data_IF_950678860628
#
_entry.id   IF_950678860628
#
_cell.length_a   1.000
_cell.length_b   1.000
_cell.length_c   1.000
_cell.angle_alpha   90.00
_cell.angle_beta   90.00
_cell.angle_gamma   90.00
#
_symmetry.space_group_name_H-M   'P 1'
#
loop_
_entity.id
_entity.type
_entity.pdbx_description
1 polymer ?
#
# COMPACT_ATOMS: atom_id res chain seq x y z
N UNK A 1 -13.61 0.90 -23.08
CA UNK A 1 -12.96 2.05 -22.94
C UNK A 1 -12.63 2.27 -21.59
N UNK A 2 -11.18 1.60 -21.38
CA UNK A 2 -10.33 1.50 -20.13
C UNK A 2 -9.98 2.88 -20.45
N UNK A 3 -10.17 3.95 -19.71
CA UNK A 3 -9.64 5.11 -19.67
C UNK A 3 -8.07 4.82 -18.64
N UNK A 4 -7.45 5.47 -19.49
CA UNK A 4 -5.69 5.01 -18.95
C UNK A 4 -5.84 5.71 -17.89
N UNK A 5 -5.87 4.84 -16.55
CA UNK A 5 -5.63 5.25 -15.34
C UNK A 5 -5.24 6.15 -14.71
N UNK A 6 -3.69 6.39 -15.26
CA UNK A 6 -3.17 7.69 -15.14
C UNK A 6 -3.64 8.86 -15.72
N UNK A 7 -4.37 8.90 -16.58
CA UNK A 7 -4.95 10.33 -17.11
C UNK A 7 -5.59 10.64 -16.37
N UNK A 8 -6.79 9.20 -15.82
CA UNK A 8 -7.61 10.08 -14.90
C UNK A 8 -7.44 10.60 -13.80
N UNK A 9 -6.16 10.08 -12.93
CA UNK A 9 -5.27 10.30 -11.61
C UNK A 9 -4.86 12.00 -12.14
N UNK A 10 -4.44 12.13 -13.56
CA UNK A 10 -4.03 13.41 -13.79
C UNK A 10 -5.04 14.22 -13.88
N UNK A 11 -6.17 14.19 -14.50
CA UNK A 11 -7.31 14.81 -14.73
C UNK A 11 -8.22 15.47 -12.93
N UNK A 12 -7.46 14.67 -12.50
CA UNK A 12 -7.91 14.78 -11.01
C UNK A 12 -6.69 15.61 -10.25
N UNK A 13 -5.92 16.11 -11.13
CA UNK A 13 -4.66 17.06 -10.13
C UNK A 13 -3.53 15.97 -9.49
N UNK A 14 -3.57 14.96 -9.54
CA UNK A 14 -2.97 13.56 -9.11
C UNK A 14 -1.69 13.30 -10.08
N UNK A 15 -0.63 13.57 -9.28
CA UNK A 15 0.55 12.92 -10.40
C UNK A 15 1.82 12.47 -9.21
N UNK A 16 2.71 12.23 -9.56
CA UNK A 16 4.02 11.77 -8.04
C UNK A 16 4.32 12.91 -7.50
N UNK A 17 4.16 12.67 -6.33
CA UNK A 17 4.85 13.77 -5.40
C UNK A 17 3.32 14.88 -5.11
N UNK A 18 2.63 14.89 -5.73
CA UNK A 18 1.52 16.03 -5.93
C UNK A 18 0.10 15.03 -5.97
N UNK A 19 -0.69 15.10 -5.06
CA UNK A 19 -1.88 14.75 -4.58
C UNK A 19 -1.92 13.11 -4.06
N UNK A 20 -0.49 12.38 -3.94
CA UNK A 20 -0.45 11.45 -3.92
C UNK A 20 0.98 10.63 -3.80
N UNK A 21 1.79 9.66 -2.60
CA UNK A 21 3.15 9.36 -3.27
C UNK A 21 2.90 7.59 -3.86
N UNK A 22 3.14 7.66 -4.82
CA UNK A 22 3.42 6.11 -5.24
C UNK A 22 4.32 5.25 -4.48
N UNK A 23 3.73 3.60 -4.45
CA UNK A 23 4.74 2.72 -4.02
C UNK A 23 5.57 2.03 -5.26
N UNK A 24 6.38 1.69 -4.88
CA UNK A 24 7.13 0.67 -6.22
C UNK A 24 6.55 -0.12 -6.91
N UNK A 25 6.23 -0.66 -7.79
CA UNK A 25 5.66 -1.41 -9.08
C UNK A 25 6.35 -2.97 -8.43
N UNK A 26 7.39 -3.28 -8.42
CA UNK A 26 8.48 -4.40 -8.03
C UNK A 26 7.79 -5.03 -6.88
N UNK A 27 7.61 -3.98 -6.08
CA UNK A 27 7.11 -4.60 -4.49
C UNK A 27 5.44 -4.87 -4.89
N UNK A 28 4.99 -4.37 -5.16
CA UNK A 28 3.64 -4.55 -5.65
C UNK A 28 3.70 -6.39 -6.70
N UNK A 29 4.80 -6.53 -7.06
CA UNK A 29 4.79 -7.71 -8.00
C UNK A 29 5.10 -8.95 -7.29
N UNK A 30 5.99 -8.53 -6.59
CA UNK A 30 7.05 -9.01 -5.48
C UNK A 30 5.84 -9.72 -3.90
N UNK A 31 5.16 -8.95 -4.05
CA UNK A 31 4.16 -9.03 -2.78
C UNK A 31 3.01 -10.14 -3.07
N UNK A 32 2.29 -9.77 -4.22
CA UNK A 32 1.66 -10.63 -5.06
C UNK A 32 1.71 -12.26 -5.52
N UNK A 33 3.11 -11.88 -5.82
CA UNK A 33 3.84 -13.22 -6.16
C UNK A 33 4.41 -14.51 -5.02
N UNK A 34 4.50 -13.36 -3.44
CA UNK A 34 4.53 -14.60 -2.85
C UNK A 34 3.17 -14.54 -2.16
N UNK A 35 1.81 -14.14 -2.32
CA UNK A 35 0.79 -14.62 -2.08
C UNK A 35 0.37 -15.29 -2.62
N UNK A 36 0.86 -15.51 -3.99
CA UNK A 36 0.62 -17.15 -4.70
C UNK A 36 0.80 -18.01 -4.76
N UNK A 37 2.00 -18.52 -3.61
CA UNK A 37 3.18 -19.53 -3.43
C UNK A 37 3.37 -19.57 -1.88
N UNK A 38 3.15 -18.53 -1.14
CA UNK A 38 3.10 -18.72 0.50
C UNK A 38 1.73 -19.04 0.95
N UNK A 39 1.88 -20.19 1.30
CA UNK A 39 0.37 -20.65 1.83
C UNK A 39 0.73 -20.04 3.36
N UNK A 40 1.55 -19.61 4.19
CA UNK A 40 1.57 -19.12 5.11
C UNK A 40 1.16 -17.42 5.32
N UNK A 41 0.60 -17.11 4.17
CA UNK A 41 0.26 -15.83 4.20
C UNK A 41 -1.53 -15.92 3.81
N UNK A 42 -2.25 -16.89 3.80
CA UNK A 42 -3.30 -17.38 3.65
C UNK A 42 -4.31 -16.11 4.86
N UNK A 43 -5.08 -15.48 4.69
CA UNK A 43 -5.69 -14.94 5.92
C UNK A 43 -5.00 -13.62 6.32
N UNK A 44 -3.75 -13.33 5.79
CA UNK A 44 -2.59 -12.19 6.15
C UNK A 44 -3.45 -10.90 5.07
N UNK A 45 -3.14 -9.90 5.70
CA UNK A 45 -3.19 -9.32 4.58
C UNK A 45 -1.68 -7.51 4.79
N UNK A 46 -1.48 -7.77 3.30
CA UNK A 46 0.08 -6.81 3.50
C UNK A 46 -0.42 -5.24 2.97
N UNK A 47 0.26 -4.33 3.54
CA UNK A 47 0.06 -2.75 3.37
C UNK A 47 1.26 -2.85 2.24
N UNK A 48 1.18 -2.02 1.13
CA UNK A 48 2.90 -1.73 0.38
C UNK A 48 2.79 -0.06 0.40
N UNK A 49 3.51 0.32 0.79
CA UNK A 49 3.73 2.11 0.98
C UNK A 49 5.40 2.29 0.89
N UNK A 50 5.28 3.79 0.24
CA UNK A 50 6.50 4.74 -0.46
C UNK A 50 7.58 4.32 0.80
N UNK A 51 8.63 4.62 0.06
CA UNK A 51 10.08 4.39 0.66
C UNK A 51 9.88 5.18 1.81
N UNK A 52 10.17 5.39 3.01
CA UNK A 52 11.18 3.86 3.54
C UNK A 52 10.53 3.15 4.27
N UNK A 53 8.90 2.82 4.11
CA UNK A 53 7.85 1.84 4.70
C UNK A 53 7.69 0.77 4.22
N UNK A 54 8.18 0.58 2.81
CA UNK A 54 7.81 -0.30 2.42
C UNK A 54 6.89 -1.70 2.26
N UNK A 55 6.99 -2.62 2.99
CA UNK A 55 5.99 -3.45 3.33
C UNK A 55 5.52 -4.07 4.67
N UNK A 56 4.13 -3.72 4.77
CA UNK A 56 3.84 -3.88 6.32
C UNK A 56 2.88 -4.99 6.47
N UNK A 57 3.49 -6.02 7.01
CA UNK A 57 2.30 -7.01 7.98
C UNK A 57 0.89 -6.18 8.53
N UNK A 58 0.15 -6.14 7.38
CA UNK A 58 -1.26 -5.15 8.73
C UNK A 58 -1.49 -6.44 9.94
N UNK A 59 -1.15 -7.31 9.67
CA UNK A 59 -1.55 -8.71 10.98
C UNK A 59 -3.38 -9.22 10.89
N UNK A 60 -3.84 -8.88 9.80
CA UNK A 60 -5.26 -9.19 9.57
C UNK A 60 -5.79 -10.27 9.33
N UNK A 61 -5.91 -11.22 10.83
CA UNK A 61 -6.20 -12.31 10.99
C UNK A 61 -6.89 -12.95 12.16
N UNK A 62 -7.80 -13.55 12.26
CA UNK A 62 -8.27 -14.25 13.39
C UNK A 62 -7.74 -14.27 15.15
N UNK A 63 -6.31 -14.31 14.72
CA UNK A 63 -5.35 -14.71 15.97
C UNK A 63 -4.25 -13.45 16.56
N UNK A 64 -4.25 -12.03 15.48
CA UNK A 64 -3.43 -11.50 15.09
C UNK A 64 -4.49 -9.92 15.64
N UNK A 65 -3.87 -8.72 14.78
CA UNK A 65 -4.59 -7.50 15.24
C UNK A 65 -5.70 -7.04 13.74
N UNK A 66 -6.38 -6.21 13.99
CA UNK A 66 -7.29 -5.49 13.06
C UNK A 66 -6.46 -4.80 12.13
N UNK A 67 -6.27 -5.07 11.02
CA UNK A 67 -5.50 -4.25 10.25
C UNK A 67 -5.89 -2.95 9.93
N UNK A 68 -6.72 -2.55 10.61
CA UNK A 68 -7.35 -0.73 10.38
C UNK A 68 -6.24 0.14 12.01
N UNK A 69 -6.29 -1.32 13.11
CA UNK A 69 -4.87 -0.39 14.26
C UNK A 69 -4.21 -0.05 13.10
N UNK A 70 -3.08 -1.11 13.07
CA UNK A 70 -1.71 -1.02 11.80
C UNK A 70 -1.72 0.14 10.95
N UNK A 71 -3.31 0.01 10.36
CA UNK A 71 -3.40 0.90 8.71
C UNK A 71 -3.36 2.46 9.62
N UNK A 72 -3.78 2.95 10.40
CA UNK A 72 -4.26 4.00 10.97
C UNK A 72 -2.88 4.93 10.99
N UNK A 73 -2.32 3.86 12.71
CA UNK A 73 -0.59 4.37 13.20
C UNK A 73 0.70 4.58 12.01
N UNK A 74 0.01 3.83 10.82
CA UNK A 74 1.14 3.79 9.67
C UNK A 74 0.41 4.95 9.03
N UNK A 75 -0.40 5.38 8.43
CA UNK A 75 -0.71 6.70 7.99
C UNK A 75 -0.20 7.78 9.00
N UNK A 76 -0.38 7.58 9.90
CA UNK A 76 -0.19 8.85 10.79
C UNK A 76 1.58 9.30 10.49
N UNK A 77 2.12 8.17 11.22
CA UNK A 77 4.06 7.93 10.71
C UNK A 77 4.09 8.55 9.27
N UNK A 78 3.32 7.93 7.88
CA UNK A 78 4.03 8.66 6.72
C UNK A 78 3.63 9.94 6.42
N UNK A 79 2.24 10.14 6.84
CA UNK A 79 2.13 12.07 7.09
C UNK A 79 2.84 12.83 7.57
N UNK A 80 3.35 12.45 8.96
CA UNK A 80 4.86 13.18 10.10
C UNK A 80 5.75 13.10 8.90
N UNK A 81 6.12 12.04 7.92
CA UNK A 81 7.45 12.02 7.18
C UNK A 81 7.05 12.56 6.07
N UNK A 82 6.33 13.67 5.75
CA UNK A 82 6.03 14.25 4.14
C UNK A 82 5.21 13.43 2.81
N UNK A 83 4.78 12.30 3.60
CA UNK A 83 4.47 11.30 2.45
C UNK A 83 2.80 12.28 2.25
N UNK A 84 2.47 11.96 0.95
CA UNK A 84 0.73 12.41 0.75
C UNK A 84 -0.04 11.28 0.56
N UNK A 85 -1.14 10.68 1.58
CA UNK A 85 -1.52 9.74 1.58
C UNK A 85 -3.18 9.82 1.39
#
# INVERSE_FOLDING_TARGET
MVQNGLEAFAAAGMAPGRGFTFVDVDKVVDVAGRFAVDESLHGRAMMIVPEPGGVIDVKDDEEGLWGGVVFKGTQERMRASGLII
#
